data_IF_025951413046
#
_entry.id   IF_025951413046
#
_cell.length_a   1.000
_cell.length_b   1.000
_cell.length_c   1.000
_cell.angle_alpha   90.00
_cell.angle_beta   90.00
_cell.angle_gamma   90.00
#
_symmetry.space_group_name_H-M   'P 1'
#
loop_
_entity.id
_entity.type
_entity.pdbx_description
1 polymer ?
#
# COMPACT_ATOMS: atom_id res chain seq x y z
N UNK A 1 10.28 -9.29 -15.16
CA UNK A 1 10.38 -8.18 -14.81
C UNK A 1 10.44 -8.14 -13.48
N UNK A 2 11.46 -7.61 -12.29
CA UNK A 2 10.11 -7.25 -11.03
C UNK A 2 9.64 -5.60 -11.39
N UNK A 3 8.93 -5.76 -10.50
CA UNK A 3 8.15 -4.11 -10.26
C UNK A 3 8.25 -3.88 -8.87
N UNK A 4 8.30 -2.35 -9.16
CA UNK A 4 8.05 -1.56 -7.91
C UNK A 4 7.04 -1.01 -7.69
N UNK A 5 6.57 -0.17 -6.88
CA UNK A 5 5.07 0.34 -6.46
C UNK A 5 5.01 1.31 -5.65
N UNK A 6 4.51 2.20 -6.07
CA UNK A 6 4.28 3.19 -5.17
C UNK A 6 2.97 3.88 -4.89
N UNK A 7 2.83 3.78 -3.37
CA UNK A 7 1.49 4.08 -3.11
C UNK A 7 1.57 5.49 -2.25
N UNK A 8 0.75 6.40 -2.74
CA UNK A 8 0.82 7.67 -2.12
C UNK A 8 -1.03 7.92 -1.36
N UNK A 9 -1.25 8.39 -0.12
CA UNK A 9 -1.91 8.33 0.66
C UNK A 9 -1.70 9.26 1.58
N UNK A 10 -2.44 10.19 1.94
CA UNK A 10 -2.96 11.17 2.67
C UNK A 10 -4.05 10.75 3.55
N UNK A 11 -3.91 11.02 5.24
CA UNK A 11 -4.66 10.92 5.99
C UNK A 11 -5.23 11.89 7.41
N UNK A 12 -6.44 11.62 7.71
CA UNK A 12 -6.66 12.48 8.50
C UNK A 12 -5.66 12.44 9.89
N UNK A 13 -5.73 13.53 10.37
CA UNK A 13 -5.22 13.95 11.74
C UNK A 13 -5.70 12.78 13.05
N UNK A 14 -4.30 12.43 14.07
CA UNK A 14 -4.86 11.97 15.23
C UNK A 14 -5.75 10.64 14.44
N UNK A 15 -5.39 9.54 13.90
CA UNK A 15 -5.79 8.52 13.88
C UNK A 15 -4.69 7.25 13.31
N UNK A 16 -3.34 8.09 13.62
CA UNK A 16 -2.12 6.98 13.28
C UNK A 16 -2.28 5.98 13.99
N UNK A 17 -2.45 5.39 14.92
CA UNK A 17 -2.57 3.99 15.82
C UNK A 17 -3.51 3.07 14.90
N UNK A 18 -5.00 3.96 14.65
CA UNK A 18 -5.72 2.91 13.85
C UNK A 18 -5.15 2.49 12.39
N UNK A 19 -4.71 3.94 11.59
CA UNK A 19 -4.14 3.93 10.51
C UNK A 19 -3.27 2.71 9.91
N UNK A 20 -2.19 2.61 10.94
CA UNK A 20 -0.81 1.72 10.86
C UNK A 20 -0.83 0.31 11.27
N UNK A 21 -2.38 0.06 12.11
CA UNK A 21 -3.02 -1.49 12.21
C UNK A 21 -3.40 -1.52 11.16
N UNK A 22 -4.25 -0.80 10.29
CA UNK A 22 -4.48 -1.50 8.65
C UNK A 22 -3.73 -1.44 8.54
N UNK A 23 -2.95 -0.59 7.95
CA UNK A 23 -1.53 -0.91 7.34
C UNK A 23 -0.76 -1.93 7.26
N UNK A 24 -0.43 -2.47 8.67
CA UNK A 24 0.53 -3.64 9.17
C UNK A 24 -0.68 -4.73 8.60
N UNK A 25 -1.85 -5.15 8.93
CA UNK A 25 -2.87 -6.08 8.05
C UNK A 25 -3.02 -6.23 6.38
N UNK A 26 -2.76 -5.16 5.90
CA UNK A 26 -2.70 -4.82 4.31
C UNK A 26 -1.62 -5.45 4.33
N UNK A 27 -0.03 -5.37 4.76
CA UNK A 27 0.93 -5.91 4.33
C UNK A 27 1.15 -7.20 4.52
N UNK A 28 0.75 -7.52 5.47
CA UNK A 28 0.38 -9.15 6.19
C UNK A 28 -0.13 -9.96 5.01
N UNK A 29 -1.50 -9.75 4.49
CA UNK A 29 -2.33 -10.15 3.62
C UNK A 29 -1.54 -9.92 2.18
N UNK A 30 -0.77 -8.92 2.12
CA UNK A 30 0.34 -9.04 0.68
C UNK A 30 1.06 -10.26 0.75
N UNK A 31 2.12 -10.48 1.60
CA UNK A 31 3.09 -10.99 1.79
C UNK A 31 2.47 -12.62 2.10
N UNK A 32 1.17 -12.88 1.62
CA UNK A 32 0.84 -14.41 1.21
C UNK A 32 0.68 -14.54 0.16
N UNK A 33 0.54 -13.48 -0.89
CA UNK A 33 0.10 -13.28 -2.51
C UNK A 33 1.58 -14.19 -3.14
N UNK A 34 1.18 -14.80 -4.10
CA UNK A 34 2.86 -15.36 -5.31
C UNK A 34 2.93 -13.51 -5.81
N UNK A 35 4.69 -13.64 -5.48
CA UNK A 35 5.21 -12.66 -6.28
C UNK A 35 5.26 -11.96 -5.17
N UNK A 36 5.19 -11.56 -4.52
CA UNK A 36 5.49 -10.73 -3.00
C UNK A 36 6.80 -10.58 -2.41
N UNK A 37 7.90 -9.76 -2.67
CA UNK A 37 9.14 -9.63 -2.58
C UNK A 37 9.19 -9.45 -1.06
N UNK A 38 8.70 -7.82 -0.96
CA UNK A 38 9.04 -6.83 0.15
C UNK A 38 8.47 -5.58 0.12
N UNK A 39 8.54 -4.77 1.35
CA UNK A 39 7.74 -3.71 1.46
C UNK A 39 7.91 -2.70 2.72
N UNK A 40 7.44 -1.39 2.43
CA UNK A 40 7.96 -0.11 2.91
C UNK A 40 6.90 0.60 3.46
N UNK A 41 6.82 1.14 4.21
CA UNK A 41 5.62 2.07 4.69
C UNK A 41 6.46 3.57 5.11
N UNK A 42 6.78 4.58 4.69
CA UNK A 42 7.27 5.45 4.71
C UNK A 42 6.59 6.88 5.31
N UNK A 43 6.61 7.17 5.93
CA UNK A 43 5.76 8.26 6.61
C UNK A 43 6.57 10.08 6.74
N UNK A 44 6.45 11.35 6.21
CA UNK A 44 6.32 12.18 5.87
C UNK A 44 7.31 12.99 7.66
N UNK A 45 8.20 13.00 7.83
CA UNK A 45 8.34 13.74 9.47
C UNK A 45 7.90 14.53 9.37
N UNK A 46 7.86 15.94 8.19
CA UNK A 46 7.35 16.99 8.56
C UNK A 46 5.89 16.92 8.57
N UNK A 47 5.25 16.19 7.64
CA UNK A 47 4.20 15.74 7.47
C UNK A 47 2.80 14.80 7.61
N UNK A 48 3.17 13.69 9.30
CA UNK A 48 2.63 12.55 9.44
C UNK A 48 1.54 11.98 8.58
N UNK A 49 0.62 12.93 8.32
CA UNK A 49 -0.48 12.56 7.03
C UNK A 49 -0.06 11.85 5.64
N UNK A 50 0.83 12.27 5.02
CA UNK A 50 1.53 11.94 4.26
C UNK A 50 2.20 10.66 4.41
N UNK A 51 1.88 9.40 3.80
CA UNK A 51 2.43 8.11 3.78
C UNK A 51 2.93 7.75 2.35
N UNK A 52 3.69 6.98 2.37
CA UNK A 52 4.26 6.80 0.92
C UNK A 52 4.51 4.78 1.36
N UNK A 53 3.40 3.59 0.60
CA UNK A 53 4.53 2.75 0.45
C UNK A 53 4.99 2.29 -0.48
N UNK A 54 5.77 1.84 -0.41
CA UNK A 54 7.19 1.39 -1.39
C UNK A 54 7.50 0.05 -1.12
N UNK A 55 6.86 -1.00 -2.30
CA UNK A 55 6.88 -2.14 -2.24
C UNK A 55 6.94 -3.10 -3.83
N UNK A 56 7.76 -4.30 -3.78
CA UNK A 56 8.70 -4.70 -4.97
C UNK A 56 7.92 -6.15 -5.11
N UNK A 57 7.45 -6.68 -6.42
CA UNK A 57 6.82 -7.76 -7.00
C UNK A 57 7.92 -8.70 -7.46
N UNK A 58 7.62 -9.37 -7.98
CA UNK A 58 8.20 -10.20 -8.91
C UNK A 58 8.24 -9.89 -10.29
N UNK A 59 7.31 -9.22 -10.78
CA UNK A 59 6.16 -9.11 -11.97
C UNK A 59 4.86 -7.85 -12.07
N UNK A 60 4.65 -7.16 -12.51
CA UNK A 60 3.46 -6.10 -12.77
C UNK A 60 1.91 -7.09 -12.63
N UNK A 61 2.29 -8.09 -13.03
CA UNK A 61 1.11 -9.74 -13.54
C UNK A 61 0.81 -9.63 -12.22
N UNK A 62 1.74 -10.40 -10.93
CA UNK A 62 1.20 -10.90 -9.87
C UNK A 62 0.78 -8.92 -8.82
N UNK A 63 1.37 -8.65 -9.12
CA UNK A 63 1.12 -6.65 -8.47
C UNK A 63 -0.18 -6.69 -8.85
N UNK A 64 -0.68 -6.99 -10.50
CA UNK A 64 -2.42 -6.55 -10.74
C UNK A 64 -2.72 -7.58 -10.19
N UNK A 65 -3.02 -8.88 -9.94
CA UNK A 65 -3.79 -9.69 -9.76
C UNK A 65 -3.87 -9.56 -8.35
N UNK A 66 -3.21 -8.91 -7.46
CA UNK A 66 -3.22 -8.54 -5.31
C UNK A 66 -4.26 -7.03 -5.91
N UNK A 67 -3.88 -6.28 -6.52
CA UNK A 67 -4.28 -4.85 -6.63
C UNK A 67 -6.32 -5.15 -7.04
N UNK A 68 -6.48 -5.89 -7.50
CA UNK A 68 -7.40 -6.01 -7.85
C UNK A 68 -8.50 -7.39 -7.32
N UNK A 69 -7.84 -8.05 -6.26
CA UNK A 69 -8.06 -9.39 -5.26
C UNK A 69 -9.42 -8.35 -4.60
N UNK A 70 -10.32 -9.36 -4.26
CA UNK A 70 -11.54 -9.13 -3.10
C UNK A 70 -10.75 -8.76 -1.91
N UNK A 71 -9.73 -9.24 -1.28
CA UNK A 71 -8.91 -9.46 0.06
C UNK A 71 -8.41 -7.65 0.10
N UNK A 72 -7.93 -7.50 -1.37
CA UNK A 72 -6.92 -6.15 -1.07
C UNK A 72 -8.04 -5.20 -0.97
N UNK A 73 -9.47 -5.34 -1.61
CA UNK A 73 -10.81 -4.34 -2.08
C UNK A 73 -11.04 -4.35 -0.63
N UNK A 74 -11.54 -5.25 0.35
CA UNK A 74 -11.76 -4.96 1.61
C UNK A 74 -10.50 -4.47 2.22
N UNK A 75 -9.33 -4.53 2.39
CA UNK A 75 -8.32 -3.25 3.16
C UNK A 75 -8.59 -1.81 2.87
N UNK A 76 -8.77 -1.72 1.30
CA UNK A 76 -8.90 -0.33 0.75
C UNK A 76 -10.07 0.25 1.43
N UNK A 77 -11.35 -0.19 1.43
CA UNK A 77 -12.50 0.01 2.13
C UNK A 77 -11.97 0.52 3.19
N UNK A 78 -11.51 -0.11 4.43
CA UNK A 78 -11.24 -0.04 5.73
C UNK A 78 -10.13 1.27 5.80
N UNK A 79 -9.27 1.74 4.93
CA UNK A 79 -8.46 2.76 4.88
C UNK A 79 -9.11 4.30 4.57
N UNK A 80 -10.27 4.23 3.73
CA UNK A 80 -10.64 5.30 3.19
C UNK A 80 -11.55 5.85 4.19
N UNK A 81 -11.57 5.42 4.96
CA UNK A 81 -12.47 5.75 6.24
C UNK A 81 -11.51 6.61 6.95
N UNK A 82 -10.48 6.66 6.70
CA UNK A 82 -8.99 7.87 7.02
C UNK A 82 -8.77 8.52 6.05
N UNK A 83 -8.84 8.84 5.13
CA UNK A 83 -7.78 8.71 4.16
C UNK A 83 -8.89 10.03 3.58
N UNK A 84 -7.66 10.76 3.43
CA UNK A 84 -8.59 12.25 2.47
C UNK A 84 -7.91 11.61 0.88
N UNK A 85 -8.84 12.05 -0.12
CA UNK A 85 -8.95 11.82 -1.22
C UNK A 85 -8.55 10.41 -1.22
N UNK A 86 -8.23 10.09 -2.92
CA UNK A 86 -7.99 9.00 -3.60
C UNK A 86 -6.57 8.20 -3.40
N UNK A 87 -5.66 7.20 -2.91
CA UNK A 87 -4.65 6.73 -3.56
C UNK A 87 -4.21 6.89 -4.72
N UNK A 88 -2.71 7.00 -5.00
CA UNK A 88 -2.09 7.40 -6.17
C UNK A 88 -0.85 6.39 -6.04
N UNK A 89 -1.24 5.63 -7.91
CA UNK A 89 -0.39 4.27 -7.57
C UNK A 89 0.41 4.96 -8.73
N UNK A 90 2.02 4.33 -8.81
CA UNK A 90 2.95 4.49 -10.16
C UNK A 90 3.00 3.20 -9.71
N UNK A 91 3.56 2.87 -10.91
CA UNK A 91 4.34 1.32 -11.44
C UNK A 91 5.28 1.24 -12.27
N UNK A 92 6.06 1.27 -11.80
CA UNK A 92 7.77 0.61 -12.56
C UNK A 92 8.11 -0.60 -12.46
N UNK A 93 8.76 -0.69 -13.73
CA UNK A 93 9.22 -2.11 -13.76
C UNK A 93 11.11 -2.10 -13.62
N UNK A 94 11.59 -3.00 -12.94
CA UNK A 94 13.10 -2.92 -12.61
C UNK A 94 14.07 -3.46 -13.57
N UNK A 95 14.53 -2.23 -14.38
CA UNK A 95 15.44 -3.16 -15.57
C UNK A 95 17.00 -4.07 -14.93
#
# INVERSE_FOLDING_TARGET
MPAKILIKRTFQKDKTAEILSILNRFRAGAKTQPGYIQGETWISPENPQKTLVVVTWDSLQNWRAWKNSQKRKTFEVMLEIYQVGHAQYEEFEII
#
